data_IF_429388068344
#
_entry.id   IF_429388068344
#
_cell.length_a   1.000
_cell.length_b   1.000
_cell.length_c   1.000
_cell.angle_alpha   90.00
_cell.angle_beta   90.00
_cell.angle_gamma   90.00
#
_symmetry.space_group_name_H-M   'P 1'
#
loop_
_entity.id
_entity.type
_entity.pdbx_description
1 polymer ?
#
# COMPACT_ATOMS: atom_id res chain seq x y z
N UNK A 1 -2.50 -41.64 22.29
CA UNK A 1 -1.07 -41.64 22.07
C UNK A 1 -0.34 -40.11 21.47
N UNK A 2 0.09 -39.38 22.71
CA UNK A 2 0.49 -37.90 21.86
C UNK A 2 1.35 -37.70 20.13
N UNK A 3 0.96 -37.34 19.60
CA UNK A 3 0.76 -36.98 18.44
C UNK A 3 2.15 -36.45 18.47
N UNK A 4 3.15 -36.91 16.90
CA UNK A 4 4.72 -36.65 17.12
C UNK A 4 5.16 -35.26 17.05
N UNK A 5 5.51 -34.45 17.19
CA UNK A 5 6.27 -32.90 16.57
C UNK A 5 5.91 -33.33 15.15
N UNK A 6 6.42 -33.73 14.45
CA UNK A 6 6.42 -33.98 13.02
C UNK A 6 5.07 -34.28 11.93
N UNK A 7 4.34 -35.01 13.01
CA UNK A 7 3.26 -34.93 12.28
C UNK A 7 2.10 -33.73 12.42
N UNK A 8 2.45 -33.47 13.93
CA UNK A 8 1.61 -31.78 14.11
C UNK A 8 2.72 -30.67 13.03
N UNK A 9 3.51 -30.47 13.02
CA UNK A 9 4.25 -29.48 11.77
C UNK A 9 3.69 -29.67 10.43
N UNK A 10 3.91 -31.49 10.15
CA UNK A 10 3.04 -31.71 8.96
C UNK A 10 1.23 -31.06 8.03
N UNK A 11 0.87 -30.96 9.96
CA UNK A 11 -0.72 -31.13 9.89
C UNK A 11 -0.38 -29.44 9.54
N UNK A 12 0.06 -28.34 10.61
CA UNK A 12 0.25 -27.23 10.45
C UNK A 12 0.44 -26.63 8.67
N UNK A 13 1.49 -27.56 8.08
CA UNK A 13 1.51 -27.20 6.81
C UNK A 13 0.30 -27.53 5.70
N UNK A 14 -0.13 -28.55 5.83
CA UNK A 14 -1.26 -29.03 5.47
C UNK A 14 -2.35 -28.04 5.65
N UNK A 15 -2.22 -27.30 6.43
CA UNK A 15 -3.91 -26.26 6.57
C UNK A 15 -3.30 -24.92 6.12
N UNK A 16 -2.14 -24.47 6.42
CA UNK A 16 -1.58 -23.16 5.76
C UNK A 16 -1.90 -23.49 4.30
N UNK A 17 -1.62 -24.48 3.47
CA UNK A 17 -1.21 -24.84 2.10
C UNK A 17 -3.35 -25.16 1.44
N UNK A 18 -3.65 -25.57 2.57
CA UNK A 18 -5.63 -25.46 2.24
C UNK A 18 -5.72 -24.11 1.90
N UNK A 19 -5.49 -22.79 2.74
CA UNK A 19 -6.03 -22.26 2.42
C UNK A 19 -5.41 -21.08 1.35
N UNK A 20 -4.46 -21.66 0.61
CA UNK A 20 -3.78 -21.10 -0.59
C UNK A 20 -5.55 -21.04 -1.43
N UNK A 21 -5.75 -20.13 -2.39
CA UNK A 21 -6.23 -19.71 -3.53
C UNK A 21 -6.10 -20.86 -4.34
N UNK A 22 -7.11 -21.52 -4.95
CA UNK A 22 -6.92 -22.67 -5.68
C UNK A 22 -6.52 -21.80 -7.39
N UNK A 23 -5.46 -21.58 -7.79
CA UNK A 23 -5.05 -21.50 -9.30
C UNK A 23 -6.33 -22.02 -10.54
N UNK A 24 -6.80 -21.44 -10.90
CA UNK A 24 -7.31 -21.72 -12.16
C UNK A 24 -6.65 -22.39 -13.26
N UNK A 25 -6.82 -23.40 -13.52
CA UNK A 25 -6.37 -24.51 -14.94
C UNK A 25 -5.89 -23.25 -15.96
N UNK A 26 -6.74 -22.30 -17.02
CA UNK A 26 -6.44 -21.69 -17.79
C UNK A 26 -5.19 -20.68 -17.21
N UNK A 27 -4.97 -20.24 -16.05
CA UNK A 27 -3.88 -19.66 -15.35
C UNK A 27 -2.63 -20.58 -15.41
N UNK A 28 -2.65 -21.69 -14.88
CA UNK A 28 -1.35 -22.71 -14.64
C UNK A 28 -0.78 -23.09 -16.09
N UNK A 29 -1.83 -23.77 -17.43
CA UNK A 29 -1.24 -24.59 -18.26
C UNK A 29 -0.15 -23.49 -19.49
N UNK A 30 -0.83 -22.52 -19.22
CA UNK A 30 0.14 -21.45 -20.46
C UNK A 30 1.93 -21.54 -19.66
N UNK A 31 1.98 -21.44 -18.15
CA UNK A 31 3.48 -21.93 -17.94
C UNK A 31 3.75 -22.81 -17.39
N UNK A 32 3.01 -23.78 -17.49
CA UNK A 32 3.86 -25.41 -16.84
C UNK A 32 3.52 -26.03 -18.54
N UNK A 33 4.53 -26.18 -19.18
CA UNK A 33 5.24 -26.76 -20.67
C UNK A 33 5.52 -27.63 -20.11
N UNK A 34 4.85 -28.99 -20.02
CA UNK A 34 5.50 -30.26 -19.94
C UNK A 34 6.43 -30.55 -18.63
N UNK A 35 6.90 -31.31 -18.40
CA UNK A 35 8.40 -31.50 -17.38
C UNK A 35 8.86 -30.88 -17.19
N UNK A 36 8.91 -29.42 -16.39
CA UNK A 36 10.17 -28.99 -16.28
C UNK A 36 11.48 -28.99 -15.15
N UNK A 37 12.46 -28.39 -15.46
CA UNK A 37 13.38 -28.45 -14.49
C UNK A 37 13.26 -27.69 -13.23
N UNK A 38 13.82 -27.85 -12.39
CA UNK A 38 13.82 -27.06 -11.46
C UNK A 38 14.31 -25.50 -11.52
N UNK A 39 15.09 -25.43 -12.09
CA UNK A 39 15.55 -24.46 -12.76
C UNK A 39 14.19 -23.81 -13.45
N UNK A 40 14.18 -24.68 -14.27
CA UNK A 40 12.79 -23.75 -15.38
C UNK A 40 11.64 -23.35 -14.69
N UNK A 41 11.30 -23.98 -13.61
CA UNK A 41 10.11 -23.56 -12.32
C UNK A 41 10.30 -22.17 -12.20
N UNK A 42 11.96 -22.16 -11.56
CA UNK A 42 12.25 -20.42 -11.12
C UNK A 42 12.56 -19.67 -12.45
N UNK A 43 12.44 -19.73 -13.05
CA UNK A 43 12.83 -18.91 -14.66
C UNK A 43 11.15 -18.37 -14.67
N UNK A 44 10.35 -19.42 -14.56
CA UNK A 44 8.62 -19.18 -14.89
C UNK A 44 8.23 -17.97 -13.91
N UNK A 45 8.45 -18.80 -12.59
CA UNK A 45 8.13 -17.98 -11.35
C UNK A 45 8.45 -16.49 -11.46
N UNK A 46 9.78 -16.55 -11.74
CA UNK A 46 10.34 -14.66 -11.92
C UNK A 46 9.97 -14.14 -13.31
N UNK A 47 9.45 -14.58 -13.77
CA UNK A 47 8.23 -14.31 -15.31
C UNK A 47 7.06 -13.38 -14.98
N UNK A 48 6.42 -14.53 -14.09
CA UNK A 48 5.05 -14.15 -13.37
C UNK A 48 5.16 -13.46 -12.56
N UNK A 49 6.09 -12.81 -11.44
CA UNK A 49 6.27 -11.54 -10.52
C UNK A 49 6.77 -10.39 -11.11
N UNK A 50 7.20 -10.42 -12.16
CA UNK A 50 7.82 -9.39 -13.26
C UNK A 50 6.20 -8.86 -13.93
N UNK A 51 5.54 -9.94 -14.53
CA UNK A 51 4.54 -9.09 -14.98
C UNK A 51 3.15 -9.06 -14.07
N UNK A 52 3.18 -9.56 -13.05
CA UNK A 52 2.57 -9.42 -11.51
C UNK A 52 2.76 -7.86 -11.31
N UNK A 53 4.25 -7.25 -11.04
CA UNK A 53 4.35 -5.82 -10.57
C UNK A 53 4.17 -4.87 -11.79
N UNK A 54 4.32 -4.96 -13.24
CA UNK A 54 4.05 -4.18 -14.19
C UNK A 54 2.43 -3.77 -14.11
N UNK A 55 1.77 -4.92 -13.67
CA UNK A 55 0.47 -5.11 -13.93
C UNK A 55 0.43 -4.01 -12.98
N UNK A 56 0.14 -4.31 -12.10
CA UNK A 56 -0.14 -3.96 -10.48
C UNK A 56 0.05 -2.16 -10.28
N UNK A 57 1.42 -1.91 -10.60
CA UNK A 57 1.91 -0.53 -10.53
C UNK A 57 1.10 0.25 -11.74
N UNK A 58 0.88 -0.24 -13.04
CA UNK A 58 0.16 0.36 -14.22
C UNK A 58 -1.39 0.50 -13.79
N UNK A 59 -1.82 -0.53 -12.98
CA UNK A 59 -3.08 -0.09 -11.92
C UNK A 59 -3.00 1.01 -11.47
N UNK A 60 -1.90 1.19 -10.40
CA UNK A 60 -1.70 2.04 -9.74
C UNK A 60 -1.91 3.12 -10.35
N UNK A 61 -1.16 3.83 -11.07
CA UNK A 61 -0.78 4.51 -12.27
C UNK A 61 -2.65 4.97 -12.78
N UNK A 62 -2.86 4.01 -13.33
CA UNK A 62 -4.67 3.96 -13.81
C UNK A 62 -5.67 4.48 -12.85
N UNK A 63 -5.19 4.31 -11.68
CA UNK A 63 -6.05 4.86 -10.43
C UNK A 63 -5.75 6.44 -10.47
N UNK A 64 -4.79 6.96 -10.17
CA UNK A 64 -3.61 7.97 -10.25
C UNK A 64 -4.86 8.76 -11.76
N UNK A 65 -4.20 8.53 -12.37
CA UNK A 65 -4.95 9.29 -13.24
C UNK A 65 -6.32 9.58 -13.62
N UNK A 66 -7.34 8.22 -13.01
CA UNK A 66 -8.65 8.41 -13.13
C UNK A 66 -9.25 7.58 -14.50
N UNK A 67 -8.38 7.14 -15.38
CA UNK A 67 -8.71 6.86 -16.77
C UNK A 67 -7.62 5.62 -17.23
N UNK A 68 -7.83 4.10 -17.91
CA UNK A 68 -7.39 3.22 -17.85
C UNK A 68 -6.15 3.40 -18.96
N UNK A 69 -5.05 2.08 -19.24
CA UNK A 69 -4.29 2.51 -20.06
C UNK A 69 -5.12 2.35 -21.47
N UNK A 70 -4.54 3.22 -22.61
CA UNK A 70 -4.60 3.40 -24.13
C UNK A 70 -6.30 3.59 -24.49
N UNK A 71 -6.82 4.13 -23.13
CA UNK A 71 -7.74 5.08 -23.24
C UNK A 71 -7.69 6.72 -23.69
N UNK A 72 -8.42 7.79 -24.47
CA UNK A 72 -8.39 9.13 -24.93
C UNK A 72 -7.97 9.74 -23.62
N UNK A 73 -7.14 10.74 -23.55
CA UNK A 73 -6.67 11.84 -22.41
C UNK A 73 -8.38 12.47 -22.74
N UNK A 74 -8.64 12.76 -21.13
CA UNK A 74 -10.14 13.43 -21.13
C UNK A 74 -9.53 14.83 -21.13
N UNK A 75 -10.28 16.30 -21.82
CA UNK A 75 -9.43 17.01 -22.20
C UNK A 75 -9.22 18.06 -20.75
N UNK A 76 -10.33 17.96 -19.53
CA UNK A 76 -10.18 18.25 -18.46
C UNK A 76 -8.93 17.79 -17.35
N UNK A 77 -7.91 16.80 -18.08
CA UNK A 77 -6.99 16.79 -17.45
C UNK A 77 -5.13 16.89 -17.98
N UNK A 78 -4.77 18.07 -17.14
CA UNK A 78 -3.14 18.46 -17.89
C UNK A 78 -2.37 17.16 -17.78
N UNK A 79 -2.16 16.24 -17.07
CA UNK A 79 -1.16 15.07 -16.88
C UNK A 79 -1.51 14.00 -17.74
N UNK A 80 -0.43 13.51 -18.04
CA UNK A 80 -0.37 12.61 -19.00
C UNK A 80 0.46 11.43 -19.09
N UNK A 81 0.14 9.71 -19.82
CA UNK A 81 1.24 8.87 -19.32
C UNK A 81 2.48 9.25 -20.07
N UNK A 82 3.66 8.72 -19.66
CA UNK A 82 4.74 9.53 -20.45
C UNK A 82 5.89 8.24 -20.57
N UNK A 83 5.33 7.13 -21.39
CA UNK A 83 6.05 6.00 -21.55
C UNK A 83 6.34 5.41 -20.46
N UNK A 84 7.44 4.81 -20.51
CA UNK A 84 7.65 3.31 -19.41
C UNK A 84 9.46 3.86 -19.31
N UNK A 85 9.58 3.29 -18.05
CA UNK A 85 11.00 3.51 -17.29
C UNK A 85 11.57 2.54 -16.78
N UNK A 86 12.61 1.46 -17.29
CA UNK A 86 12.91 0.41 -16.79
C UNK A 86 13.93 0.74 -15.65
N UNK A 87 13.98 -0.06 -14.77
CA UNK A 87 14.56 -0.18 -13.19
C UNK A 87 14.68 -1.66 -12.57
N UNK A 88 15.69 -1.33 -12.27
CA UNK A 88 16.19 -2.96 -11.30
C UNK A 88 16.09 -2.99 -9.58
N UNK A 89 14.88 -3.76 -9.44
CA UNK A 89 14.37 -3.94 -8.41
C UNK A 89 15.05 -5.46 -7.97
N UNK A 90 15.75 -5.36 -6.70
CA UNK A 90 16.18 -6.64 -5.89
C UNK A 90 15.08 -7.35 -4.96
N UNK A 91 15.10 -8.83 -5.72
CA UNK A 91 13.95 -9.65 -4.92
C UNK A 91 14.51 -11.00 -3.98
N UNK A 92 14.01 -11.58 -4.11
CA UNK A 92 14.38 -12.57 -2.52
C UNK A 92 14.92 -13.95 -4.14
N UNK A 93 14.81 -13.62 -5.26
CA UNK A 93 15.28 -15.10 -6.51
C UNK A 93 16.38 -14.08 -7.42
N UNK A 94 16.75 -13.15 -6.86
CA UNK A 94 17.62 -12.06 -7.84
C UNK A 94 17.18 -10.99 -8.47
N UNK A 95 18.38 -9.65 -9.23
CA UNK A 95 18.33 -8.72 -9.77
C UNK A 95 16.86 -8.84 -10.48
N UNK A 96 15.47 -8.38 -10.66
CA UNK A 96 14.72 -8.44 -11.90
C UNK A 96 14.55 -7.09 -12.32
N UNK A 97 14.46 -7.04 -13.51
CA UNK A 97 14.40 -5.63 -14.54
C UNK A 97 12.74 -5.65 -14.68
N UNK A 98 11.94 -4.36 -14.54
CA UNK A 98 11.03 -3.90 -14.67
C UNK A 98 10.77 -2.83 -15.12
N UNK A 99 9.79 -2.93 -16.28
CA UNK A 99 9.11 -1.45 -17.06
C UNK A 99 7.61 -0.88 -16.24
N UNK A 100 8.00 0.42 -15.40
CA UNK A 100 7.43 0.98 -14.39
C UNK A 100 7.02 2.02 -15.69
N UNK A 101 5.48 2.27 -15.12
CA UNK A 101 4.53 3.52 -16.24
C UNK A 101 5.33 4.78 -15.17
N UNK A 102 5.14 5.73 -15.77
CA UNK A 102 5.28 7.04 -15.44
C UNK A 102 3.97 8.04 -15.70
N UNK A 103 4.10 9.34 -15.20
CA UNK A 103 3.54 10.08 -15.65
C UNK A 103 4.35 11.33 -16.60
N UNK A 104 3.27 12.11 -16.89
CA UNK A 104 4.15 13.32 -17.38
C UNK A 104 5.12 14.41 -16.04
N UNK A 105 3.67 14.77 -15.45
CA UNK A 105 4.37 15.86 -14.33
C UNK A 105 4.98 15.10 -13.37
N UNK A 106 4.93 14.08 -13.19
CA UNK A 106 6.11 13.41 -11.80
C UNK A 106 5.18 12.83 -10.60
N UNK A 107 4.28 13.96 -10.65
CA UNK A 107 3.13 13.98 -9.63
C UNK A 107 2.41 12.48 -8.80
N UNK A 108 3.01 11.49 -9.38
CA UNK A 108 2.60 9.69 -9.35
C UNK A 108 3.58 9.22 -8.20
N UNK A 109 3.13 8.96 -6.51
CA UNK A 109 3.78 8.35 -5.72
C UNK A 109 3.52 6.84 -5.80
N UNK A 110 4.18 5.65 -6.40
CA UNK A 110 3.41 4.35 -5.97
C UNK A 110 3.15 3.75 -4.94
N UNK A 111 2.70 3.03 -4.43
CA UNK A 111 2.62 2.16 -3.23
C UNK A 111 3.30 1.01 -3.36
N UNK A 112 3.15 0.10 -4.15
CA UNK A 112 3.88 -1.04 -4.02
C UNK A 112 5.10 -1.04 -4.39
N UNK A 113 5.88 -0.30 -4.55
CA UNK A 113 7.61 -0.01 -4.79
C UNK A 113 8.15 1.45 -5.19
N UNK A 114 8.49 2.14 -3.92
CA UNK A 114 8.30 3.77 -3.68
C UNK A 114 9.20 3.90 -4.82
N UNK A 115 9.27 5.55 -4.83
CA UNK A 115 10.30 5.96 -5.44
C UNK A 115 12.15 5.83 -5.18
N UNK A 116 12.69 5.65 -5.32
CA UNK A 116 13.94 5.33 -5.64
C UNK A 116 14.09 3.66 -4.86
N UNK A 117 13.26 3.08 -4.47
CA UNK A 117 13.77 1.77 -3.61
C UNK A 117 14.03 0.49 -4.29
N UNK A 118 14.92 0.27 -4.40
CA UNK A 118 15.60 -0.91 -4.65
C UNK A 118 15.71 -2.32 -4.56
N UNK A 119 14.98 -2.17 -3.56
CA UNK A 119 15.04 -3.76 -2.87
C UNK A 119 13.60 -4.04 -2.55
N UNK A 120 12.90 -4.95 -2.90
CA UNK A 120 11.59 -5.25 -3.03
C UNK A 120 11.48 -7.28 -2.05
N UNK A 121 11.78 -6.65 -1.06
CA UNK A 121 11.53 -8.20 -0.32
C UNK A 121 10.45 -8.23 0.37
N UNK A 122 10.05 -9.89 0.98
CA UNK A 122 8.06 -10.23 0.91
C UNK A 122 7.88 -9.89 0.02
N UNK A 123 7.78 -9.62 -1.10
CA UNK A 123 6.99 -9.64 -1.99
C UNK A 123 5.83 -10.55 -2.34
N UNK A 124 5.70 -11.78 -2.28
CA UNK A 124 5.32 -12.84 -1.72
C UNK A 124 4.04 -12.86 -0.43
N UNK A 125 4.87 -12.52 0.85
CA UNK A 125 4.20 -12.40 1.69
C UNK A 125 2.99 -10.63 1.74
N UNK A 126 3.74 -9.69 0.99
CA UNK A 126 2.57 -8.50 1.10
C UNK A 126 1.40 -8.72 0.02
N UNK A 127 1.65 -9.44 -1.11
CA UNK A 127 0.74 -10.11 -2.13
C UNK A 127 -0.60 -11.22 -1.09
N UNK A 128 0.25 -11.90 -0.87
CA UNK A 128 -0.46 -12.92 0.40
C UNK A 128 -1.35 -11.86 1.27
N UNK A 129 -0.74 -11.24 2.13
CA UNK A 129 -1.29 -10.43 2.92
C UNK A 129 -2.57 -9.21 2.53
N UNK A 130 -2.38 -8.30 1.30
CA UNK A 130 -3.46 -8.04 0.19
C UNK A 130 -4.52 -8.68 0.23
N UNK A 131 -4.64 -10.41 -0.50
CA UNK A 131 -5.38 -11.13 -1.15
C UNK A 131 -6.71 -11.42 0.07
N UNK A 132 -5.75 -11.66 1.59
CA UNK A 132 -6.11 -12.22 2.51
C UNK A 132 -6.82 -11.13 3.42
N UNK A 133 -6.62 -9.49 3.37
CA UNK A 133 -7.42 -8.77 3.71
C UNK A 133 -8.51 -8.38 2.83
N UNK A 134 -8.50 -8.75 1.38
CA UNK A 134 -9.78 -8.79 0.51
C UNK A 134 -10.55 -9.62 0.89
N UNK A 135 -10.23 -11.32 1.16
CA UNK A 135 -11.33 -12.36 1.31
C UNK A 135 -12.14 -12.02 2.52
N UNK A 136 -10.70 -11.83 3.37
CA UNK A 136 -11.71 -11.53 4.95
C UNK A 136 -12.91 -10.62 4.99
N UNK A 137 -13.05 -9.90 4.04
CA UNK A 137 -14.52 -8.41 4.41
C UNK A 137 -13.78 -7.12 5.46
N UNK A 138 -12.44 -6.91 5.60
CA UNK A 138 -11.47 -6.14 6.38
C UNK A 138 -11.26 -4.99 5.66
N UNK A 139 -12.13 -4.19 6.32
CA UNK A 139 -11.96 -2.59 6.16
C UNK A 139 -10.00 -2.71 5.80
N UNK A 140 -10.04 -1.41 4.72
CA UNK A 140 -8.63 -1.44 4.00
C UNK A 140 -7.67 -1.40 5.14
N UNK A 141 -6.35 -2.50 5.26
CA UNK A 141 -5.64 -2.38 5.93
C UNK A 141 -4.56 -0.75 5.96
N UNK A 142 -4.93 0.15 5.28
CA UNK A 142 -3.86 0.83 4.82
C UNK A 142 -4.36 2.28 5.47
N UNK A 143 -5.45 2.22 6.63
CA UNK A 143 -5.84 3.45 6.91
C UNK A 143 -6.18 3.16 8.77
N UNK A 144 -4.80 2.73 9.31
CA UNK A 144 -5.29 3.01 11.04
C UNK A 144 -5.57 4.31 10.99
N UNK A 145 -6.86 4.60 11.33
CA UNK A 145 -7.17 5.96 11.39
C UNK A 145 -6.78 7.05 12.10
N UNK A 146 -6.43 8.22 11.65
CA UNK A 146 -6.46 9.25 11.66
C UNK A 146 -7.46 10.26 12.38
N UNK A 147 -7.40 10.14 13.40
CA UNK A 147 -8.52 11.03 14.27
C UNK A 147 -8.73 12.49 13.98
N UNK A 148 -9.45 12.83 13.04
CA UNK A 148 -9.96 14.26 12.85
C UNK A 148 -10.23 14.52 13.97
N UNK A 149 -9.47 15.49 14.90
CA UNK A 149 -10.12 15.54 16.16
C UNK A 149 -10.97 16.72 15.93
N UNK A 150 -11.74 17.06 15.66
CA UNK A 150 -12.55 18.52 15.28
C UNK A 150 -12.74 19.20 17.02
N UNK A 151 -11.68 20.45 17.13
CA UNK A 151 -11.25 20.89 18.20
C UNK A 151 -11.80 22.46 17.29
N UNK A 152 -13.24 22.54 18.20
CA UNK A 152 -13.61 23.70 18.76
C UNK A 152 -13.35 25.18 17.35
N UNK A 153 -14.08 25.31 17.25
CA UNK A 153 -14.75 26.98 17.23
C UNK A 153 -14.33 27.98 18.70
N UNK A 154 -13.34 28.53 18.93
CA UNK A 154 -12.72 29.22 19.72
C UNK A 154 -12.26 30.88 18.88
N UNK A 155 -13.33 31.94 18.97
CA UNK A 155 -13.51 33.04 18.88
C UNK A 155 -12.22 33.99 18.97
N UNK A 156 -12.03 34.60 17.67
CA UNK A 156 -11.64 35.86 17.16
C UNK A 156 -11.86 37.19 18.65
N UNK A 157 -11.42 37.78 18.91
CA UNK A 157 -11.27 39.19 19.93
C UNK A 157 -11.51 38.88 20.55
N UNK A 158 -10.73 39.04 22.02
CA UNK A 158 -11.10 40.30 23.62
C UNK A 158 -9.76 40.27 24.22
N UNK A 159 -8.97 40.92 23.43
CA UNK A 159 -7.61 41.92 24.23
C UNK A 159 -8.59 42.90 24.76
N UNK A 160 -8.38 43.34 25.97
CA UNK A 160 -8.54 44.65 26.07
C UNK A 160 -8.75 44.41 28.03
N UNK A 161 -7.94 44.84 28.57
CA UNK A 161 -7.87 45.43 29.91
C UNK A 161 -8.07 44.81 31.08
N UNK A 162 -7.10 43.85 31.88
CA UNK A 162 -7.00 43.84 33.20
C UNK A 162 -5.39 43.58 33.46
N UNK A 163 -4.44 45.14 33.94
CA UNK A 163 -3.46 44.75 34.20
C UNK A 163 -3.98 46.26 35.33
N UNK A 164 -4.08 46.17 36.60
CA UNK A 164 -3.03 45.56 37.73
C UNK A 164 -2.71 46.54 38.21
N UNK A 165 -3.45 47.06 39.70
CA UNK A 165 -2.62 47.70 40.44
C UNK A 165 -2.97 47.56 41.82
N UNK A 166 -2.70 46.77 42.62
CA UNK A 166 -2.52 46.73 44.48
C UNK A 166 -2.41 47.83 45.33
N UNK A 167 -2.99 48.78 45.93
CA UNK A 167 -2.54 49.61 46.98
C UNK A 167 -3.61 50.25 48.03
N UNK A 168 -3.78 49.82 48.43
CA UNK A 168 -3.51 50.73 50.17
C UNK A 168 -4.75 51.68 50.57
N UNK A 169 -5.62 51.51 51.40
CA UNK A 169 -6.14 52.62 52.12
C UNK A 169 -6.99 53.35 52.41
N UNK A 170 -7.49 53.05 53.35
CA UNK A 170 -8.48 53.96 54.18
C UNK A 170 -10.15 54.48 54.27
N UNK A 171 -11.06 53.69 55.03
CA UNK A 171 -11.82 54.13 56.06
C UNK A 171 -12.10 55.75 55.76
N UNK A 172 -14.06 55.48 55.45
CA UNK A 172 -14.74 56.72 56.18
C UNK A 172 -16.25 55.68 56.29
N UNK A 173 -16.95 56.49 57.10
CA UNK A 173 -18.39 55.59 57.98
C UNK A 173 -19.52 56.30 57.27
N UNK A 174 -20.78 55.72 57.99
CA UNK A 174 -21.87 55.81 57.08
C UNK A 174 -22.73 57.45 57.60
N UNK A 175 -23.46 57.94 56.39
CA UNK A 175 -24.52 58.98 56.59
C UNK A 175 -25.77 58.52 57.14
N UNK A 176 -25.83 59.81 57.90
CA UNK A 176 -27.15 59.59 58.93
C UNK A 176 -28.68 59.26 57.91
#
# INVERSE_FOLDING_TARGET
MPVSKTKLRNAAITAKSAALLVIPKELRDPFVTGPMTGEAVNVASMAFKKALIERALGSELGHHMGYPSGADKPESRANQRDGRSGKIVLTEDGPLRIDVSRDRDGSFEPLLIAKHERRFIGFDDKIVAMYAAWHDGARDPCFPGRAVRQRGLARVHQQRHRRGDSRGRRRAGPPA
#
